data_IF_340782099885
#
_entry.id   IF_340782099885
#
_cell.length_a   1.000
_cell.length_b   1.000
_cell.length_c   1.000
_cell.angle_alpha   90.00
_cell.angle_beta   90.00
_cell.angle_gamma   90.00
#
_symmetry.space_group_name_H-M   'P 1'
#
loop_
_entity.id
_entity.type
_entity.pdbx_description
1 polymer ?
#
# COMPACT_ATOMS: atom_id res chain seq x y z
N UNK A 1 25.56 -6.63 -11.63
CA UNK A 1 24.35 -7.73 -10.90
C UNK A 1 23.40 -8.53 -11.91
N UNK A 2 23.02 -9.36 -11.22
CA UNK A 2 22.11 -9.92 -12.06
C UNK A 2 20.66 -10.88 -11.35
N UNK A 3 20.00 -9.75 -11.47
CA UNK A 3 18.70 -9.70 -10.12
C UNK A 3 17.82 -9.64 -10.90
N UNK A 4 17.20 -10.88 -10.15
CA UNK A 4 15.63 -11.82 -10.51
C UNK A 4 14.37 -11.17 -9.89
N UNK A 5 13.40 -10.46 -10.40
CA UNK A 5 12.54 -10.05 -9.59
C UNK A 5 11.02 -10.44 -9.99
N UNK A 6 10.52 -11.34 -8.65
CA UNK A 6 8.77 -11.57 -8.92
C UNK A 6 7.86 -10.22 -9.47
N UNK A 7 7.87 -10.19 -10.63
CA UNK A 7 7.19 -9.24 -11.42
C UNK A 7 5.48 -9.62 -11.50
N UNK A 8 5.06 -10.74 -10.83
CA UNK A 8 3.65 -11.75 -10.85
C UNK A 8 2.59 -10.46 -10.87
N UNK A 9 2.71 -9.53 -9.66
CA UNK A 9 1.43 -8.34 -9.45
C UNK A 9 1.86 -6.96 -10.51
N UNK A 10 2.59 -6.94 -11.00
CA UNK A 10 2.98 -5.23 -12.06
C UNK A 10 1.92 -5.68 -13.30
N UNK A 11 1.38 -6.90 -13.41
CA UNK A 11 0.75 -7.02 -14.66
C UNK A 11 -0.63 -6.28 -14.93
N UNK A 12 -1.11 -5.73 -15.87
CA UNK A 12 -2.69 -5.45 -15.65
C UNK A 12 -3.30 -3.92 -15.61
N UNK A 13 -4.27 -3.57 -15.97
CA UNK A 13 -4.57 -2.49 -15.98
C UNK A 13 -5.17 -1.89 -14.56
N UNK A 14 -5.96 -2.91 -13.67
CA UNK A 14 -6.25 -3.18 -12.16
C UNK A 14 -4.90 -3.30 -11.33
N UNK A 15 -4.29 -2.50 -10.93
CA UNK A 15 -3.30 -2.52 -10.10
C UNK A 15 -3.55 -2.45 -8.40
N UNK A 16 -3.29 -3.40 -7.57
CA UNK A 16 -3.46 -3.35 -6.41
C UNK A 16 -2.01 -2.64 -5.93
N UNK A 17 -2.62 -2.02 -4.47
CA UNK A 17 -1.10 -1.39 -3.52
C UNK A 17 0.50 -2.02 -4.17
N UNK A 18 0.05 -3.64 -3.81
CA UNK A 18 1.32 -4.42 -4.27
C UNK A 18 1.88 -4.57 -5.77
N UNK A 19 0.76 -4.41 -6.49
CA UNK A 19 0.78 -4.32 -8.01
C UNK A 19 2.04 -2.78 -8.28
N UNK A 20 1.07 -1.42 -8.15
CA UNK A 20 2.09 -0.32 -7.99
C UNK A 20 3.37 -0.41 -7.29
N UNK A 21 3.41 -0.64 -6.16
CA UNK A 21 4.49 -0.92 -5.58
C UNK A 21 5.62 -1.82 -6.59
N UNK A 22 5.62 -3.04 -7.43
CA UNK A 22 6.10 -3.72 -8.02
C UNK A 22 6.30 -3.12 -9.75
N UNK A 23 5.07 -2.39 -9.94
CA UNK A 23 5.62 -1.49 -11.08
C UNK A 23 6.79 -0.72 -11.09
N UNK A 24 6.99 0.00 -9.97
CA UNK A 24 7.30 1.38 -9.53
C UNK A 24 8.85 0.67 -9.08
N UNK A 25 9.10 -0.65 -8.41
CA UNK A 25 10.15 -0.96 -8.26
C UNK A 25 11.30 -1.70 -9.71
N UNK A 26 9.98 -2.41 -10.56
CA UNK A 26 11.02 -3.19 -11.66
C UNK A 26 11.08 -1.99 -12.98
N UNK A 27 10.40 -0.74 -13.06
CA UNK A 27 10.96 -0.18 -13.86
C UNK A 27 11.79 1.46 -13.18
N UNK A 28 12.33 1.30 -11.99
CA UNK A 28 13.06 2.47 -11.08
C UNK A 28 14.48 1.37 -10.93
N UNK A 29 14.03 0.34 -10.82
CA UNK A 29 15.56 -0.69 -10.47
C UNK A 29 16.13 -0.76 -12.24
N UNK A 30 15.41 -0.49 -12.76
CA UNK A 30 16.15 -0.92 -14.45
C UNK A 30 16.20 -0.21 -14.81
N UNK A 31 15.98 1.58 -14.53
CA UNK A 31 16.33 2.78 -15.43
C UNK A 31 17.45 3.23 -14.77
N UNK A 32 17.76 3.15 -13.21
CA UNK A 32 18.51 3.42 -12.26
C UNK A 32 19.80 2.94 -12.97
N UNK A 33 20.00 1.78 -12.84
CA UNK A 33 21.01 1.01 -12.55
C UNK A 33 20.92 0.26 -14.61
N UNK A 34 21.50 0.45 -15.57
CA UNK A 34 21.14 1.09 -16.94
C UNK A 34 22.58 -0.53 -17.24
N UNK A 35 23.53 -0.41 -16.57
CA UNK A 35 24.84 -1.30 -16.69
C UNK A 35 24.34 -2.94 -15.58
N UNK A 36 23.69 -3.05 -15.29
CA UNK A 36 22.58 -4.29 -14.87
C UNK A 36 21.59 -4.95 -14.88
N UNK A 37 21.33 -6.49 -14.83
CA UNK A 37 20.48 -7.08 -16.07
C UNK A 37 19.75 -7.74 -15.22
N UNK A 38 17.97 -7.53 -15.42
CA UNK A 38 16.65 -7.55 -15.26
C UNK A 38 16.44 -8.93 -15.40
N UNK A 39 16.01 -9.86 -15.05
CA UNK A 39 15.19 -10.97 -15.19
C UNK A 39 13.80 -10.57 -14.44
N UNK A 40 12.45 -10.23 -15.01
CA UNK A 40 11.16 -9.76 -14.40
C UNK A 40 10.98 -11.29 -14.70
N UNK A 41 10.28 -11.76 -13.86
CA UNK A 41 9.68 -13.15 -13.22
C UNK A 41 8.39 -12.79 -13.50
N UNK A 42 7.40 -13.92 -14.12
CA UNK A 42 6.28 -13.96 -13.94
C UNK A 42 5.64 -15.44 -14.26
N UNK A 43 4.31 -15.45 -13.07
CA UNK A 43 4.02 -17.09 -12.80
C UNK A 43 2.85 -17.43 -13.63
N UNK A 44 2.64 -18.64 -13.90
CA UNK A 44 1.92 -19.24 -15.69
C UNK A 44 0.89 -18.18 -15.74
N UNK A 45 -0.09 -17.99 -14.64
CA UNK A 45 -1.40 -17.06 -15.25
C UNK A 45 -1.03 -15.98 -15.56
N UNK A 46 0.29 -14.89 -15.32
CA UNK A 46 0.35 -13.95 -15.74
C UNK A 46 1.40 -13.42 -16.56
N UNK A 47 2.08 -14.83 -17.04
CA UNK A 47 2.89 -14.68 -18.07
C UNK A 47 2.89 -14.61 -19.61
N UNK A 48 2.05 -15.16 -20.15
CA UNK A 48 1.36 -14.30 -21.43
C UNK A 48 0.81 -12.78 -21.40
N UNK A 49 0.39 -12.77 -20.27
CA UNK A 49 -0.01 -11.05 -20.24
C UNK A 49 0.82 -10.07 -20.15
N UNK A 50 1.97 -10.42 -19.70
CA UNK A 50 3.31 -9.90 -19.72
C UNK A 50 4.06 -9.24 -20.99
N UNK A 51 3.42 -9.99 -21.98
CA UNK A 51 4.12 -10.20 -23.68
C UNK A 51 3.06 -8.53 -24.13
N UNK A 52 2.17 -8.24 -23.06
CA UNK A 52 1.71 -6.73 -23.36
C UNK A 52 2.52 -5.24 -22.93
N UNK A 53 3.26 -5.73 -22.00
CA UNK A 53 4.33 -4.80 -21.17
C UNK A 53 5.52 -4.10 -22.11
N UNK A 54 5.72 -3.42 -22.08
CA UNK A 54 7.04 -3.10 -22.52
C UNK A 54 8.05 -3.33 -21.37
N UNK A 55 9.00 -3.69 -22.02
CA UNK A 55 10.01 -3.89 -20.80
C UNK A 55 11.74 -2.78 -21.23
N UNK A 56 12.30 -2.55 -19.88
CA UNK A 56 13.94 -1.67 -20.49
C UNK A 56 14.53 -2.66 -21.17
N UNK A 57 15.29 -2.36 -21.55
CA UNK A 57 16.05 -2.50 -22.78
C UNK A 57 17.37 -3.50 -21.74
N UNK A 58 17.57 -3.78 -20.42
CA UNK A 58 18.01 -3.71 -19.73
C UNK A 58 17.51 -5.68 -19.17
N UNK A 59 15.68 -5.64 -19.40
CA UNK A 59 15.41 -6.33 -18.59
C UNK A 59 14.53 -7.68 -19.50
N UNK A 60 14.75 -8.46 -19.25
CA UNK A 60 13.99 -10.10 -20.07
C UNK A 60 13.16 -10.38 -19.03
N UNK A 61 12.08 -11.30 -19.80
CA UNK A 61 10.76 -12.01 -19.17
C UNK A 61 11.55 -13.13 -18.73
N UNK A 62 10.91 -13.79 -17.41
CA UNK A 62 11.25 -15.39 -17.19
C UNK A 62 9.68 -15.76 -16.92
N UNK A 63 9.55 -17.60 -17.40
CA UNK A 63 8.76 -17.81 -16.60
C UNK A 63 9.05 -18.19 -15.68
N UNK A 64 8.35 -18.24 -14.07
CA UNK A 64 8.47 -18.43 -12.68
C UNK A 64 7.64 -19.55 -12.51
N UNK A 65 8.50 -21.09 -12.19
CA UNK A 65 7.61 -21.74 -11.30
C UNK A 65 7.82 -21.91 -10.21
N UNK A 66 7.54 -23.01 -9.36
CA UNK A 66 7.77 -23.12 -7.63
C UNK A 66 8.81 -23.83 -7.79
N UNK A 67 9.04 -24.18 -9.19
CA UNK A 67 10.40 -25.46 -8.88
C UNK A 67 11.36 -24.65 -9.95
N UNK A 68 11.14 -23.58 -10.46
CA UNK A 68 11.85 -22.96 -11.75
C UNK A 68 12.05 -21.71 -11.40
N UNK A 69 13.47 -20.79 -11.31
CA UNK A 69 13.85 -19.48 -10.86
C UNK A 69 15.03 -19.61 -11.73
N UNK A 70 15.57 -17.93 -11.76
CA UNK A 70 16.66 -17.79 -12.51
C UNK A 70 17.87 -18.45 -11.99
N UNK A 71 18.90 -19.25 -12.58
CA UNK A 71 19.72 -19.98 -11.51
C UNK A 71 20.88 -19.00 -11.81
N UNK A 72 20.97 -18.01 -12.72
CA UNK A 72 22.75 -17.41 -12.80
C UNK A 72 22.35 -15.75 -12.15
N UNK A 73 21.05 -15.58 -11.35
CA UNK A 73 20.74 -14.53 -10.65
C UNK A 73 21.37 -14.57 -9.55
N UNK A 74 22.26 -12.94 -8.98
CA UNK A 74 22.79 -13.21 -7.81
C UNK A 74 21.69 -12.67 -7.11
N UNK A 75 20.97 -11.80 -6.76
CA UNK A 75 19.49 -11.54 -6.43
C UNK A 75 18.44 -12.14 -6.93
N UNK A 76 17.51 -12.98 -6.06
CA UNK A 76 16.07 -13.16 -6.38
C UNK A 76 15.16 -12.24 -5.21
N UNK A 77 14.59 -11.35 -5.55
CA UNK A 77 13.95 -10.62 -5.12
C UNK A 77 12.19 -11.07 -5.12
N UNK A 78 11.51 -11.67 -4.24
CA UNK A 78 9.97 -11.92 -4.19
C UNK A 78 9.42 -10.34 -3.62
N UNK A 79 8.70 -9.54 -4.54
CA UNK A 79 8.58 -8.17 -4.28
C UNK A 79 7.18 -8.36 -3.20
N UNK A 80 6.85 -9.27 -3.08
CA UNK A 80 5.29 -10.04 -2.06
C UNK A 80 6.06 -11.00 -1.10
N UNK A 81 5.66 -11.32 -0.08
CA UNK A 81 6.22 -12.33 0.97
C UNK A 81 5.91 -13.56 0.28
N UNK A 82 6.50 -13.76 -0.65
CA UNK A 82 6.28 -15.37 -1.67
C UNK A 82 7.41 -15.50 -1.79
N UNK A 83 8.09 -16.65 -2.24
CA UNK A 83 9.69 -16.71 -3.03
C UNK A 83 8.80 -18.19 -3.62
N UNK A 84 9.72 -18.55 -4.56
CA UNK A 84 9.77 -20.16 -5.14
C UNK A 84 10.42 -20.79 -4.63
N UNK A 85 9.76 -22.31 -4.48
CA UNK A 85 11.14 -23.10 -3.50
C UNK A 85 11.86 -23.72 -4.45
N UNK A 86 12.28 -23.13 -5.70
CA UNK A 86 13.52 -23.36 -6.64
C UNK A 86 14.78 -22.89 -5.55
N UNK A 87 16.09 -23.38 -6.29
CA UNK A 87 17.41 -23.12 -5.61
C UNK A 87 17.81 -21.69 -5.73
N UNK A 88 17.67 -20.64 -4.67
CA UNK A 88 18.33 -19.59 -4.85
C UNK A 88 19.57 -18.89 -4.75
N UNK A 89 20.01 -18.27 -5.06
CA UNK A 89 21.77 -18.16 -4.79
C UNK A 89 22.00 -16.77 -3.51
N UNK A 90 20.82 -16.10 -3.33
CA UNK A 90 20.28 -14.77 -2.76
C UNK A 90 18.88 -14.96 -2.20
N UNK A 91 18.49 -14.49 -1.81
CA UNK A 91 17.02 -14.29 -1.31
C UNK A 91 16.36 -13.22 -0.82
N UNK A 92 15.63 -11.78 -1.27
CA UNK A 92 15.28 -11.05 -0.58
C UNK A 92 13.46 -11.09 -0.63
N UNK A 93 12.69 -10.41 0.35
CA UNK A 93 11.10 -10.31 0.29
C UNK A 93 10.60 -9.05 0.89
N UNK A 94 10.04 -8.94 -0.03
CA UNK A 94 9.02 -7.46 0.51
C UNK A 94 7.93 -7.84 1.63
N UNK A 95 7.78 -7.61 2.89
CA UNK A 95 6.40 -7.39 3.47
C UNK A 95 5.93 -6.27 3.26
N UNK A 96 4.63 -6.46 2.85
CA UNK A 96 3.51 -4.88 2.72
C UNK A 96 2.99 -4.79 3.85
N UNK A 97 2.22 -6.05 4.58
CA UNK A 97 1.74 -6.01 5.65
C UNK A 97 1.39 -7.58 6.11
N UNK A 98 1.21 -7.60 7.64
CA UNK A 98 0.67 -8.93 8.45
C UNK A 98 -0.45 -9.25 9.22
N UNK A 99 -1.70 -8.09 8.72
CA UNK A 99 -2.96 -7.43 8.86
C UNK A 99 -3.79 -8.93 9.28
N UNK A 100 -3.64 -9.86 8.55
CA UNK A 100 -4.01 -11.53 8.40
C UNK A 100 -3.49 -12.29 9.31
N UNK A 101 -2.67 -12.19 9.91
CA UNK A 101 -1.99 -13.09 10.99
C UNK A 101 -2.18 -12.51 12.38
N UNK A 102 -2.56 -10.87 12.70
CA UNK A 102 -2.70 -10.30 13.48
C UNK A 102 -3.99 -10.22 13.73
N UNK A 103 -4.92 -9.99 12.95
CA UNK A 103 -6.47 -10.12 13.18
C UNK A 103 -7.30 -10.78 12.52
N UNK A 104 -8.93 -10.93 12.79
CA UNK A 104 -9.58 -11.72 11.73
C UNK A 104 -10.42 -10.67 11.03
N UNK A 105 -9.41 -10.82 9.70
CA UNK A 105 -9.77 -9.36 8.80
C UNK A 105 -9.66 -10.68 7.29
N UNK A 106 -9.91 -11.92 7.56
CA UNK A 106 -10.35 -12.67 6.30
C UNK A 106 -10.14 -14.51 6.90
N UNK A 107 -10.79 -15.03 5.88
CA UNK A 107 -11.12 -16.49 6.48
C UNK A 107 -10.12 -16.79 6.97
N UNK A 108 -10.72 -18.32 7.88
CA UNK A 108 -9.35 -18.95 8.27
C UNK A 108 -8.43 -20.00 7.23
N UNK A 109 -9.02 -20.21 6.40
CA UNK A 109 -7.77 -20.76 5.37
C UNK A 109 -7.21 -20.01 4.83
N UNK A 110 -7.94 -18.76 4.63
CA UNK A 110 -6.93 -18.04 4.30
C UNK A 110 -5.73 -17.19 4.81
N UNK A 111 -6.40 -17.38 6.30
CA UNK A 111 -5.08 -17.04 7.33
C UNK A 111 -3.81 -18.12 7.11
N UNK A 112 -4.55 -19.22 7.58
CA UNK A 112 -3.72 -20.23 7.64
C UNK A 112 -2.28 -20.46 6.06
N UNK A 113 -3.44 -20.14 5.16
CA UNK A 113 -1.92 -20.46 3.92
C UNK A 113 -1.39 -19.33 3.58
N UNK A 114 -1.75 -18.19 4.11
CA UNK A 114 -0.91 -16.79 4.41
C UNK A 114 0.58 -16.97 5.26
N UNK A 115 -0.27 -17.48 6.51
CA UNK A 115 0.66 -17.71 7.50
C UNK A 115 2.20 -19.13 7.54
N UNK A 116 1.70 -19.78 6.35
CA UNK A 116 2.28 -20.73 6.16
C UNK A 116 3.22 -20.19 4.85
N UNK A 117 3.04 -19.65 3.80
CA UNK A 117 3.69 -18.67 2.60
C UNK A 117 4.37 -17.40 3.20
N UNK A 118 3.96 -16.80 4.66
CA UNK A 118 4.61 -15.66 5.28
C UNK A 118 5.93 -16.06 5.63
N UNK A 119 5.88 -17.55 6.27
CA UNK A 119 6.91 -17.99 7.35
C UNK A 119 7.73 -19.00 6.15
N UNK A 120 7.75 -18.91 5.23
CA UNK A 120 8.15 -19.85 4.21
C UNK A 120 9.06 -18.75 4.08
N UNK A 121 8.59 -18.20 3.68
CA UNK A 121 9.08 -16.77 2.78
C UNK A 121 10.27 -16.13 3.65
N UNK A 122 9.79 -15.75 5.19
CA UNK A 122 10.74 -15.12 5.60
C UNK A 122 11.97 -15.98 6.43
N UNK A 123 11.67 -17.42 6.75
CA UNK A 123 12.78 -17.96 7.08
C UNK A 123 13.74 -18.49 5.94
N UNK A 124 13.60 -17.96 4.60
CA UNK A 124 14.45 -18.82 3.58
C UNK A 124 14.91 -17.20 2.61
N UNK A 125 14.82 -15.96 3.64
CA UNK A 125 15.03 -14.83 2.60
C UNK A 125 16.65 -14.65 3.88
N UNK A 126 17.78 -14.10 2.68
CA UNK A 126 18.89 -13.61 3.14
C UNK A 126 18.54 -11.85 3.80
N UNK A 127 17.85 -11.27 3.35
CA UNK A 127 16.89 -9.85 3.78
C UNK A 127 15.86 -9.64 3.55
N UNK A 128 14.83 -9.31 4.53
CA UNK A 128 13.82 -8.94 4.41
C UNK A 128 13.50 -6.99 4.19
N UNK A 129 12.88 -6.94 2.96
CA UNK A 129 12.31 -5.61 3.14
C UNK A 129 10.83 -5.29 4.14
N UNK A 130 11.17 -4.41 4.87
CA UNK A 130 9.69 -4.10 5.38
C UNK A 130 9.31 -2.43 4.64
N UNK A 131 7.61 -2.37 4.73
CA UNK A 131 7.13 -1.26 4.00
C UNK A 131 7.65 0.56 4.95
N UNK A 132 7.63 -0.36 6.43
CA UNK A 132 7.76 0.24 7.63
C UNK A 132 8.33 -0.46 8.73
N UNK A 133 8.34 0.75 10.12
CA UNK A 133 8.72 0.44 11.09
C UNK A 133 7.61 -0.65 11.48
N UNK A 134 6.38 -0.36 11.40
CA UNK A 134 5.47 -1.59 12.06
C UNK A 134 5.23 -2.28 11.91
N UNK A 135 5.54 -2.49 10.04
CA UNK A 135 5.85 -3.96 9.47
C UNK A 135 6.87 -4.55 9.70
N UNK A 136 7.69 -4.16 9.95
CA UNK A 136 9.26 -4.87 10.35
C UNK A 136 9.24 -5.11 11.91
N UNK A 137 8.54 -4.35 12.82
CA UNK A 137 8.53 -5.19 14.11
C UNK A 137 7.36 -5.89 14.30
N UNK A 138 6.63 -6.30 12.93
CA UNK A 138 5.55 -7.61 12.81
C UNK A 138 6.37 -8.61 12.76
N UNK A 139 7.26 -8.52 11.71
CA UNK A 139 8.07 -9.48 10.72
C UNK A 139 8.87 -10.16 12.17
N UNK A 140 9.85 -9.62 13.16
CA UNK A 140 10.50 -9.96 14.01
C UNK A 140 9.56 -10.25 14.74
N UNK A 141 8.28 -9.99 15.75
CA UNK A 141 7.56 -10.33 16.39
C UNK A 141 6.92 -11.89 15.63
N UNK A 142 6.13 -11.38 15.18
CA UNK A 142 4.86 -12.19 14.78
C UNK A 142 5.94 -13.61 13.97
N UNK A 143 6.72 -13.36 13.51
CA UNK A 143 7.20 -14.16 12.90
C UNK A 143 8.72 -14.85 13.09
N UNK A 144 9.39 -14.25 14.18
CA UNK A 144 10.56 -14.70 14.97
C UNK A 144 11.66 -14.45 14.03
N UNK A 145 11.92 -13.18 12.99
CA UNK A 145 13.11 -12.66 12.19
C UNK A 145 14.15 -12.05 12.94
N UNK A 146 15.17 -12.56 12.95
CA UNK A 146 16.12 -11.71 13.59
C UNK A 146 16.38 -10.56 12.34
N UNK A 147 16.04 -8.73 13.73
CA UNK A 147 16.29 -8.11 13.03
C UNK A 147 17.15 -7.58 12.06
N UNK A 148 18.61 -7.85 12.26
CA UNK A 148 19.85 -7.95 11.54
C UNK A 148 19.45 -8.20 10.15
N UNK A 149 18.13 -8.90 9.74
CA UNK A 149 18.32 -8.94 8.40
C UNK A 149 16.93 -8.28 7.85
N UNK A 150 16.01 -7.89 8.80
CA UNK A 150 15.24 -5.90 8.53
C UNK A 150 15.97 -5.33 8.12
N UNK A 151 14.88 -4.26 6.83
CA UNK A 151 15.94 -3.11 6.55
C UNK A 151 14.28 -2.77 6.10
N UNK A 152 14.16 -1.65 6.52
CA UNK A 152 12.95 -0.63 6.52
C UNK A 152 13.37 0.35 5.14
N UNK A 153 12.17 0.21 3.65
CA UNK A 153 12.44 0.78 2.65
C UNK A 153 10.87 0.99 2.88
N UNK A 154 10.15 3.03 3.02
CA UNK A 154 8.89 2.87 2.73
C UNK A 154 8.74 3.55 1.23
N UNK A 155 7.62 3.53 0.82
CA UNK A 155 7.33 3.43 -0.35
C UNK A 155 7.06 4.86 -1.04
N UNK A 156 7.31 4.94 -1.95
CA UNK A 156 7.22 6.46 -2.38
C UNK A 156 5.68 6.73 -3.07
N UNK A 157 5.06 8.13 -3.26
CA UNK A 157 3.91 8.68 -3.76
C UNK A 157 4.20 9.24 -4.97
N UNK A 158 3.66 9.42 -6.24
CA UNK A 158 3.62 9.97 -7.14
C UNK A 158 2.46 11.15 -6.92
N UNK A 159 2.87 12.69 -7.03
CA UNK A 159 2.15 13.77 -7.28
C UNK A 159 1.12 13.50 -8.14
N UNK A 160 -0.23 13.71 -7.67
CA UNK A 160 -1.19 13.47 -8.88
C UNK A 160 -0.67 14.28 -10.30
N UNK A 161 -0.84 14.05 -11.34
CA UNK A 161 -1.12 14.52 -12.36
C UNK A 161 -2.36 15.38 -13.05
N UNK A 162 -2.26 17.10 -12.64
CA UNK A 162 -3.68 17.04 -12.56
C UNK A 162 -3.84 18.75 -13.34
N UNK A 163 -4.93 19.29 -13.33
CA UNK A 163 -4.89 20.62 -12.87
C UNK A 163 -5.29 21.53 -11.75
N UNK A 164 -5.46 22.17 -11.30
CA UNK A 164 -6.26 22.65 -10.16
C UNK A 164 -7.51 22.59 -10.40
N UNK A 165 -8.27 22.02 -9.57
CA UNK A 165 -10.10 21.46 -9.37
C UNK A 165 -10.23 22.25 -8.31
N UNK A 166 -11.40 22.93 -8.40
CA UNK A 166 -12.23 23.43 -7.06
C UNK A 166 -12.75 22.30 -5.97
N UNK A 167 -12.10 22.27 -5.09
CA UNK A 167 -12.51 21.40 -4.14
C UNK A 167 -14.36 21.52 -3.66
N UNK A 168 -14.75 19.84 -3.38
CA UNK A 168 -16.18 19.76 -3.46
C UNK A 168 -16.61 19.73 -1.82
N UNK A 169 -17.44 19.71 -1.15
CA UNK A 169 -18.14 19.20 0.25
C UNK A 169 -17.85 17.92 -0.14
N UNK A 170 -16.85 16.65 0.02
CA UNK A 170 -16.77 15.65 -0.34
C UNK A 170 -15.60 15.27 0.96
N UNK A 171 -16.20 13.87 1.89
CA UNK A 171 -15.44 13.27 2.35
C UNK A 171 -15.13 11.85 2.03
N UNK A 172 -13.81 11.89 1.46
CA UNK A 172 -13.21 10.44 0.54
C UNK A 172 -12.70 9.79 1.48
N UNK A 173 -13.05 8.52 0.96
CA UNK A 173 -12.42 7.34 1.47
C UNK A 173 -11.75 6.38 0.48
N UNK A 174 -10.57 5.59 0.26
CA UNK A 174 -10.34 5.62 -0.38
C UNK A 174 -9.41 4.06 -0.16
N UNK A 175 -10.21 3.06 -0.69
CA UNK A 175 -10.00 1.46 -0.07
C UNK A 175 -10.84 0.22 -0.38
N UNK A 176 -10.45 -1.13 -0.45
CA UNK A 176 -11.19 -2.08 -0.28
C UNK A 176 -12.43 -2.06 0.74
N UNK A 177 -13.67 -2.24 0.27
CA UNK A 177 -14.66 -1.79 1.07
C UNK A 177 -14.66 -3.66 2.10
N UNK A 178 -13.90 -3.10 3.63
CA UNK A 178 -13.91 -4.12 4.35
C UNK A 178 -13.86 -4.32 5.43
N UNK A 179 -13.50 -5.62 6.36
CA UNK A 179 -13.59 -4.45 8.11
C UNK A 179 -12.23 -4.11 8.70
N UNK A 180 -11.42 -4.36 8.20
CA UNK A 180 -10.46 -3.91 8.16
C UNK A 180 -10.17 -2.00 8.36
N UNK A 181 -11.26 -1.64 7.24
CA UNK A 181 -11.00 0.00 6.94
C UNK A 181 -11.69 0.54 7.55
N UNK A 182 -12.43 -0.57 8.36
CA UNK A 182 -13.65 0.67 9.45
C UNK A 182 -14.31 1.19 9.03
N UNK A 183 -14.86 1.16 7.85
CA UNK A 183 -15.95 1.42 7.18
C UNK A 183 -17.79 2.29 7.98
N UNK A 184 -17.44 1.53 8.46
CA UNK A 184 -18.68 1.06 9.40
C UNK A 184 -19.22 2.16 10.48
N UNK A 185 -17.69 2.63 11.16
CA UNK A 185 -17.51 3.82 12.03
C UNK A 185 -17.55 5.18 11.09
N UNK A 186 -16.75 4.91 9.67
CA UNK A 186 -17.32 6.53 9.32
C UNK A 186 -18.57 6.69 9.08
N UNK A 187 -19.20 5.35 8.31
CA UNK A 187 -20.62 5.99 8.35
C UNK A 187 -21.49 6.26 9.19
N UNK A 188 -21.20 6.00 10.57
CA UNK A 188 -21.30 6.11 12.26
C UNK A 188 -20.83 8.23 12.24
N UNK A 189 -19.90 8.12 12.32
CA UNK A 189 -19.51 9.02 12.49
C UNK A 189 -20.06 10.16 11.29
N UNK A 190 -19.96 10.18 9.63
CA UNK A 190 -20.50 10.97 9.02
C UNK A 190 -22.02 11.52 9.04
N UNK A 191 -22.62 10.48 10.09
CA UNK A 191 -24.03 10.84 10.24
C UNK A 191 -24.22 12.06 10.91
N UNK A 192 -23.49 12.58 11.74
CA UNK A 192 -23.36 13.72 12.13
C UNK A 192 -22.84 15.08 11.94
N UNK A 193 -22.10 14.54 10.10
CA UNK A 193 -22.04 15.75 9.51
C UNK A 193 -23.34 16.93 8.47
N UNK A 194 -22.91 17.97 8.21
CA UNK A 194 -23.59 18.85 8.29
C UNK A 194 -24.57 18.12 6.38
N UNK A 195 -25.81 18.24 5.96
CA UNK A 195 -26.14 17.71 4.88
C UNK A 195 -25.83 18.19 3.51
N UNK A 196 -24.64 19.14 3.32
CA UNK A 196 -24.64 19.18 2.30
C UNK A 196 -23.12 19.12 1.59
N UNK A 197 -22.31 18.10 2.53
CA UNK A 197 -21.46 17.01 2.71
C UNK A 197 -22.00 15.76 1.99
N UNK A 198 -20.84 14.89 0.94
CA UNK A 198 -21.05 13.79 0.40
C UNK A 198 -19.88 12.58 1.49
N UNK A 199 -20.46 11.85 1.58
CA UNK A 199 -19.00 10.76 1.68
C UNK A 199 -19.28 9.75 0.79
N UNK A 200 -17.95 9.69 0.03
CA UNK A 200 -17.22 9.33 -1.02
C UNK A 200 -16.67 7.79 -0.54
N UNK A 201 -16.59 7.03 -1.42
CA UNK A 201 -16.39 5.36 -1.07
C UNK A 201 -15.54 4.70 -2.56
N UNK A 202 -14.46 4.60 -2.47
CA UNK A 202 -13.82 4.47 -3.95
C UNK A 202 -12.56 2.81 -3.14
N UNK A 203 -13.27 1.86 -3.39
CA UNK A 203 -13.00 0.74 -3.70
C UNK A 203 -13.53 -0.74 -3.72
N UNK A 204 -13.03 -1.81 -4.45
CA UNK A 204 -13.86 -2.96 -4.62
C UNK A 204 -14.31 -3.62 -3.52
N UNK A 205 -15.53 -4.69 -3.00
CA UNK A 205 -15.48 -5.20 -2.28
C UNK A 205 -14.66 -5.96 -1.78
N UNK A 206 -14.42 -6.18 -0.17
CA UNK A 206 -13.40 -7.05 0.04
C UNK A 206 -14.10 -8.14 1.25
N UNK A 207 -13.44 -8.34 2.21
CA UNK A 207 -13.86 -9.37 3.29
C UNK A 207 -14.81 -8.61 4.40
N UNK A 208 -16.30 -8.75 4.73
CA UNK A 208 -17.01 -8.27 5.04
C UNK A 208 -17.72 -7.16 4.57
N UNK A 209 -18.09 -7.10 3.51
CA UNK A 209 -18.30 -6.40 2.53
C UNK A 209 -19.81 -5.99 2.68
N UNK A 210 -20.35 -7.34 2.76
CA UNK A 210 -21.67 -7.30 2.75
C UNK A 210 -22.26 -6.68 3.87
N UNK A 211 -22.03 -7.10 5.19
CA UNK A 211 -22.50 -6.03 6.58
C UNK A 211 -22.34 -4.77 6.25
N UNK A 212 -21.05 -4.46 5.50
CA UNK A 212 -20.66 -2.91 5.36
C UNK A 212 -21.81 -1.48 4.53
N UNK A 213 -22.05 -2.72 3.26
CA UNK A 213 -23.16 -2.86 2.61
C UNK A 213 -24.18 -2.32 3.03
N UNK A 214 -24.66 -3.45 3.99
CA UNK A 214 -26.49 -3.50 4.65
C UNK A 214 -26.72 -2.00 5.64
N UNK A 215 -25.18 -2.08 5.94
CA UNK A 215 -25.43 -0.64 7.76
C UNK A 215 -25.52 0.60 6.33
N UNK A 216 -24.75 0.80 5.57
CA UNK A 216 -24.88 2.55 4.51
C UNK A 216 -26.15 1.65 4.21
N UNK A 217 -26.92 0.88 3.54
CA UNK A 217 -28.03 1.16 3.28
C UNK A 217 -29.33 1.29 4.18
N UNK A 218 -28.98 0.92 5.86
CA UNK A 218 -30.17 1.39 6.54
C UNK A 218 -29.26 2.78 7.49
N UNK A 219 -28.68 3.37 6.94
CA UNK A 219 -27.98 4.43 7.35
C UNK A 219 -29.34 5.63 7.20
N UNK A 220 -29.36 6.50 7.95
CA UNK A 220 -30.00 7.75 8.05
C UNK A 220 -29.41 8.98 6.82
N UNK A 221 -28.19 8.74 6.68
CA UNK A 221 -27.28 9.36 5.39
C UNK A 221 -27.39 8.57 4.14
N UNK A 222 -27.61 7.86 4.31
CA UNK A 222 -27.47 6.62 2.73
C UNK A 222 -27.89 7.86 1.43
N UNK A 223 -28.69 8.45 1.40
CA UNK A 223 -28.59 9.66 -0.29
C UNK A 223 -27.04 10.27 0.11
N UNK A 224 -26.58 10.70 0.89
CA UNK A 224 -24.93 11.20 0.64
C UNK A 224 -24.02 10.50 0.37
N UNK A 225 -24.26 9.20 0.60
CA UNK A 225 -23.18 8.15 0.72
C UNK A 225 -23.20 6.94 -0.68
N UNK A 226 -22.09 7.84 -1.81
CA UNK A 226 -21.65 6.82 -2.77
C UNK A 226 -20.85 6.06 -2.61
N UNK A 227 -20.73 5.02 -2.96
CA UNK A 227 -20.23 3.75 -3.46
C UNK A 227 -19.79 3.47 -4.53
N UNK A 228 -17.96 3.84 -5.02
CA UNK A 228 -17.91 3.97 -6.61
C UNK A 228 -17.43 2.44 -7.23
N UNK A 229 -17.33 1.79 -6.03
CA UNK A 229 -16.11 0.54 -6.64
C UNK A 229 -15.14 0.48 -6.79
N UNK A 230 -14.39 -0.43 -8.14
CA UNK A 230 -13.20 0.34 -8.24
C UNK A 230 -13.10 1.15 -9.04
N UNK A 231 -12.26 2.21 -8.65
CA UNK A 231 -11.84 3.05 -9.59
C UNK A 231 -10.37 3.43 -10.25
N UNK A 232 -10.17 3.51 -11.49
CA UNK A 232 -9.07 3.41 -12.03
C UNK A 232 -8.34 4.57 -11.42
N UNK A 233 -6.85 4.44 -11.76
CA UNK A 233 -6.10 5.05 -10.89
C UNK A 233 -6.04 6.97 -11.31
N UNK A 234 -6.18 6.95 -12.98
CA UNK A 234 -6.60 8.13 -13.53
C UNK A 234 -8.13 8.98 -13.02
N UNK A 235 -8.87 8.27 -12.65
CA UNK A 235 -10.19 9.05 -11.99
C UNK A 235 -9.96 9.03 -10.48
N UNK A 236 -9.38 7.98 -9.81
CA UNK A 236 -8.87 8.32 -8.37
C UNK A 236 -8.44 9.64 -7.83
N UNK A 237 -7.45 9.80 -8.94
CA UNK A 237 -6.33 11.09 -8.95
C UNK A 237 -7.69 12.22 -9.11
N UNK A 238 -8.52 12.39 -9.64
CA UNK A 238 -9.76 13.09 -9.67
C UNK A 238 -10.26 13.56 -8.47
N UNK A 239 -10.95 12.00 -7.96
CA UNK A 239 -11.51 11.88 -6.86
C UNK A 239 -10.69 12.57 -5.47
N UNK A 240 -9.42 12.30 -5.29
CA UNK A 240 -8.24 13.03 -4.53
C UNK A 240 -8.75 14.81 -4.62
N UNK A 241 -8.01 14.93 -5.57
CA UNK A 241 -8.12 15.97 -6.07
C UNK A 241 -9.36 17.27 -5.71
N UNK A 242 -10.29 16.33 -6.05
CA UNK A 242 -12.21 16.82 -5.94
C UNK A 242 -12.27 16.98 -4.34
N UNK A 243 -11.68 15.89 -3.63
CA UNK A 243 -12.10 15.82 -2.31
C UNK A 243 -11.47 17.04 -0.82
N UNK A 244 -12.33 17.76 -0.23
CA UNK A 244 -12.58 18.51 0.22
C UNK A 244 -11.96 17.95 2.27
N UNK A 245 -11.75 16.34 2.29
CA UNK A 245 -11.47 15.70 3.23
C UNK A 245 -11.25 14.13 3.37
N UNK A 246 -9.83 13.84 3.34
CA UNK A 246 -9.88 12.56 3.08
C UNK A 246 -9.64 12.21 4.74
N UNK A 247 -10.47 10.81 4.76
CA UNK A 247 -10.88 10.04 6.31
C UNK A 247 -10.93 8.49 5.62
N UNK A 248 -9.60 8.18 6.48
CA UNK A 248 -8.96 6.96 6.47
C UNK A 248 -8.63 6.21 7.87
N UNK A 249 -9.94 6.10 8.59
CA UNK A 249 -9.57 5.27 9.86
C UNK A 249 -9.96 3.85 9.88
N UNK A 250 -8.27 3.54 9.50
CA UNK A 250 -8.40 2.03 9.29
C UNK A 250 -7.87 1.51 11.01
N UNK A 251 -8.43 0.04 10.38
CA UNK A 251 -7.70 -0.08 11.89
C UNK A 251 -6.43 -1.50 12.28
N UNK A 252 -6.02 -1.65 11.06
CA UNK A 252 -4.66 -2.28 10.48
C UNK A 252 -3.90 -1.53 9.14
N UNK A 253 -3.32 -1.28 8.88
CA UNK A 253 -2.04 -1.09 8.00
C UNK A 253 -0.73 -1.11 8.61
N UNK A 254 0.43 -1.98 7.06
CA UNK A 254 1.07 -1.82 6.66
C UNK A 254 1.97 -0.95 6.55
N UNK A 255 1.51 -0.15 5.57
CA UNK A 255 1.87 1.53 5.32
C UNK A 255 0.73 2.57 5.07
N UNK A 256 -0.46 2.51 4.36
CA UNK A 256 -1.23 3.42 4.24
C UNK A 256 -0.87 4.34 2.84
N UNK A 257 -0.77 3.78 1.45
CA UNK A 257 -0.56 4.71 0.78
C UNK A 257 -1.74 5.58 0.41
N UNK A 258 -2.48 5.26 0.78
CA UNK A 258 -4.11 6.42 -0.25
C UNK A 258 -4.11 7.14 1.16
N UNK A 259 -3.30 7.29 2.47
CA UNK A 259 -2.95 8.45 2.74
C UNK A 259 -2.06 9.45 2.38
N UNK A 260 -0.73 8.69 2.07
CA UNK A 260 0.13 10.22 1.49
C UNK A 260 -0.47 10.39 -0.23
N UNK A 261 -1.48 9.28 -0.88
CA UNK A 261 -2.06 9.69 -1.99
C UNK A 261 -2.93 11.55 -1.67
N UNK A 262 -3.15 11.08 -0.83
CA UNK A 262 -3.99 11.83 -0.50
C UNK A 262 -3.74 13.21 0.28
N UNK A 263 -2.56 13.33 1.04
CA UNK A 263 -1.52 14.36 0.92
C UNK A 263 -0.81 14.74 -0.33
N UNK A 264 -0.26 13.85 -0.83
CA UNK A 264 0.23 14.27 -2.15
C UNK A 264 -0.48 15.30 -3.43
N UNK A 265 -1.82 15.05 -3.04
CA UNK A 265 -3.27 15.75 -3.87
C UNK A 265 -3.75 17.02 -3.14
N UNK A 266 -2.98 17.15 -1.93
CA UNK A 266 -3.01 18.88 -1.07
C UNK A 266 -4.65 18.64 -0.47
N UNK A 267 -5.22 16.97 -0.01
CA UNK A 267 -6.01 17.11 0.18
C UNK A 267 -5.69 16.48 2.39
N UNK A 268 -6.82 17.52 3.29
CA UNK A 268 -6.92 17.59 4.48
C UNK A 268 -7.07 16.18 4.68
N UNK A 269 -6.05 15.58 5.73
CA UNK A 269 -6.58 13.81 6.15
C UNK A 269 -6.93 14.00 7.72
N UNK A 270 -7.64 12.90 7.56
CA UNK A 270 -8.12 12.66 9.08
C UNK A 270 -7.51 11.15 8.94
N UNK A 271 -6.74 10.37 9.58
CA UNK A 271 -6.91 8.94 9.37
C UNK A 271 -6.39 8.58 10.91
N UNK A 272 -6.21 7.01 10.99
CA UNK A 272 -6.23 6.41 12.73
C UNK A 272 -4.68 6.97 13.02
N UNK A 273 -4.91 7.06 14.33
CA UNK A 273 -3.70 6.66 14.89
C UNK A 273 -2.95 5.84 15.07
N UNK A 274 -3.09 4.22 14.29
CA UNK A 274 -2.89 2.99 14.53
C UNK A 274 -2.20 2.71 13.74
N UNK A 275 -1.11 1.24 13.94
CA UNK A 275 -0.18 0.90 12.90
C UNK A 275 0.87 1.72 12.05
N UNK A 276 0.87 1.63 11.08
CA UNK A 276 2.01 2.41 10.02
C UNK A 276 1.14 3.60 10.12
N UNK A 277 0.31 3.72 9.74
CA UNK A 277 -0.53 5.32 9.99
C UNK A 277 0.12 6.57 10.49
N UNK A 278 0.46 6.61 11.68
CA UNK A 278 1.06 7.49 12.17
C UNK A 278 2.80 7.76 12.11
N UNK A 279 2.91 6.64 11.08
CA UNK A 279 4.64 6.69 10.67
C UNK A 279 4.59 7.51 9.75
N UNK A 280 3.34 7.36 8.76
CA UNK A 280 3.65 8.12 6.90
C UNK A 280 2.88 9.55 7.42
N UNK A 281 1.78 9.53 8.30
CA UNK A 281 1.43 10.61 8.08
C UNK A 281 1.96 11.40 8.55
N UNK A 282 2.63 11.66 9.87
CA UNK A 282 3.23 12.34 11.13
C UNK A 282 2.64 13.49 11.64
N UNK A 283 3.06 14.71 11.65
CA UNK A 283 2.03 15.72 12.47
C UNK A 283 1.03 16.56 10.97
N UNK A 284 0.88 15.90 10.17
CA UNK A 284 0.20 16.27 8.80
C UNK A 284 -1.02 15.84 8.09
N UNK A 285 -1.55 14.99 9.33
CA UNK A 285 -3.20 14.60 9.39
C UNK A 285 -3.38 15.13 11.04
N UNK A 286 -4.91 14.86 10.82
CA UNK A 286 -5.02 15.12 12.21
C UNK A 286 -6.00 13.12 12.79
N UNK A 287 -4.99 12.64 13.56
CA UNK A 287 -4.79 11.76 14.24
C UNK A 287 -6.13 11.20 15.26
N UNK A 288 -6.58 10.11 14.94
CA UNK A 288 -7.91 9.53 15.47
C UNK A 288 -7.70 7.90 16.12
N UNK A 289 -8.52 7.90 17.21
CA UNK A 289 -8.64 6.24 18.03
C UNK A 289 -9.52 5.85 17.10
N UNK A 290 -9.31 4.77 15.62
CA UNK A 290 -10.12 4.52 15.35
C UNK A 290 -11.10 3.36 15.69
N UNK A 291 -11.23 2.92 17.15
CA UNK A 291 -12.30 2.44 18.17
C UNK A 291 -12.92 3.55 18.40
N UNK A 292 -12.89 4.83 18.83
CA UNK A 292 -13.45 5.90 19.35
C UNK A 292 -14.19 6.68 18.13
N UNK A 293 -15.74 6.16 18.26
CA UNK A 293 -16.60 6.73 17.01
C UNK A 293 -17.19 8.26 17.38
N UNK A 294 -16.66 8.57 18.67
CA UNK A 294 -17.50 9.89 18.92
C UNK A 294 -15.59 10.82 18.87
N UNK A 295 -14.59 10.73 18.81
CA UNK A 295 -13.14 11.14 18.48
C UNK A 295 -13.23 11.61 16.88
N UNK A 296 -13.50 10.53 16.42
CA UNK A 296 -13.68 10.16 14.56
C UNK A 296 -15.11 11.26 14.10
N UNK A 297 -16.25 11.06 14.71
CA UNK A 297 -16.90 12.28 14.71
C UNK A 297 -16.65 13.54 15.16
N UNK A 298 -15.90 13.96 15.81
CA UNK A 298 -15.47 15.58 16.36
C UNK A 298 -14.69 16.03 15.73
N UNK A 299 -13.51 14.88 14.91
CA UNK A 299 -12.86 15.58 13.44
C UNK A 299 -13.40 16.12 12.51
N UNK A 300 -14.54 14.67 12.31
CA UNK A 300 -15.14 15.29 10.77
C UNK A 300 -15.57 16.17 10.82
N UNK A 301 -16.59 16.48 11.98
CA UNK A 301 -17.69 17.39 12.47
C UNK A 301 -16.27 18.76 12.19
N UNK A 302 -15.83 19.06 13.20
CA UNK A 302 -14.70 20.05 13.04
C UNK A 302 -14.25 20.75 12.11
N UNK A 303 -13.65 19.88 10.97
CA UNK A 303 -12.42 20.23 9.77
C UNK A 303 -13.16 20.47 8.98
N UNK A 304 -14.79 20.05 8.74
CA UNK A 304 -15.93 20.09 7.87
C UNK A 304 -16.02 21.66 7.55
N UNK A 305 -15.85 22.49 9.16
CA UNK A 305 -16.79 23.93 10.05
C UNK A 305 -15.17 24.75 9.32
N UNK A 306 -13.82 24.14 9.94
CA UNK A 306 -12.56 24.93 9.79
C UNK A 306 -11.78 25.19 8.61
N UNK A 307 -12.01 26.25 8.06
CA UNK A 307 -11.33 25.76 6.33
C UNK A 307 -9.89 26.39 6.79
N UNK A 308 -9.47 27.09 7.73
CA UNK A 308 -8.25 27.78 8.41
C UNK A 308 -7.00 26.21 8.36
N UNK A 309 -7.84 25.07 9.75
CA UNK A 309 -7.38 24.10 9.77
C UNK A 309 -7.01 23.21 8.77
N UNK A 310 -8.21 23.27 7.57
CA UNK A 310 -8.22 22.45 6.51
C UNK A 310 -6.73 22.68 5.51
N UNK A 311 -6.30 24.39 5.37
CA UNK A 311 -5.69 25.08 4.86
C UNK A 311 -4.12 24.32 5.57
N UNK A 312 -3.94 24.50 6.66
CA UNK A 312 -2.81 23.87 7.38
C UNK A 312 -2.42 22.33 7.12
N UNK A 313 -3.52 21.48 7.04
CA UNK A 313 -2.87 20.16 7.40
C UNK A 313 -2.51 19.97 5.75
N UNK A 314 -3.72 20.33 4.73
CA UNK A 314 -3.05 20.48 3.09
C UNK A 314 -1.68 20.85 3.31
N UNK A 315 -1.19 22.24 3.67
CA UNK A 315 0.24 22.66 3.14
C UNK A 315 0.81 21.28 3.83
N UNK A 316 0.88 21.05 5.41
CA UNK A 316 1.50 20.12 6.41
C UNK A 316 1.78 18.27 5.08
N UNK A 317 0.38 18.50 4.97
CA UNK A 317 0.47 17.01 3.91
C UNK A 317 1.27 17.09 2.75
N UNK A 318 0.92 18.30 1.98
CA UNK A 318 2.06 18.44 1.00
C UNK A 318 3.72 18.10 0.93
N UNK A 319 3.80 18.80 2.05
CA UNK A 319 5.30 19.19 2.37
C UNK A 319 5.49 17.47 3.42
N UNK A 320 4.85 16.69 4.11
CA UNK A 320 5.20 15.03 3.99
C UNK A 320 5.38 14.30 3.11
N UNK A 321 4.12 14.44 1.96
CA UNK A 321 3.92 13.63 1.01
C UNK A 321 5.40 13.46 0.21
N UNK A 322 5.70 15.20 0.08
CA UNK A 322 7.26 15.12 -0.55
C UNK A 322 8.58 14.37 -0.34
N UNK A 323 8.22 14.38 1.29
CA UNK A 323 9.79 13.05 1.83
C UNK A 323 9.39 11.58 1.26
N UNK A 324 8.80 11.29 0.20
CA UNK A 324 8.48 9.99 0.34
C UNK A 324 8.11 9.69 -1.35
N UNK A 325 9.39 9.53 -1.87
CA UNK A 325 9.65 9.63 -3.50
C UNK A 325 10.15 7.86 -3.92
N UNK A 326 9.66 7.41 -5.10
CA UNK A 326 9.49 6.36 -5.46
C UNK A 326 11.32 6.35 -5.71
N UNK A 327 11.90 7.11 -5.90
CA UNK A 327 13.20 7.00 -6.16
C UNK A 327 14.24 6.77 -5.21
N UNK A 328 13.95 7.29 -3.91
CA UNK A 328 14.71 6.85 -2.49
C UNK A 328 14.15 5.02 -2.30
N UNK A 329 13.20 4.79 -2.22
CA UNK A 329 12.70 3.74 -2.29
C UNK A 329 13.79 2.70 -3.01
N UNK A 330 13.74 2.91 -4.56
CA UNK A 330 14.71 2.48 -5.27
C UNK A 330 16.08 2.04 -5.05
N UNK A 331 16.63 2.89 -4.44
CA UNK A 331 17.78 3.29 -3.87
C UNK A 331 18.14 2.60 -3.05
N UNK A 332 17.39 3.02 -1.44
CA UNK A 332 17.59 2.00 -0.77
C UNK A 332 16.91 0.01 -1.17
N UNK A 333 15.98 0.34 -1.78
CA UNK A 333 16.80 -1.27 -2.16
C UNK A 333 17.21 -2.18 -2.93
N UNK A 334 18.06 -0.60 -3.81
CA UNK A 334 19.61 -1.34 -4.20
C UNK A 334 20.51 -1.45 -3.35
N UNK A 335 20.35 -0.68 -2.01
CA UNK A 335 21.76 -1.12 -1.12
C UNK A 335 21.16 -2.32 -0.49
N UNK A 336 19.97 -2.89 -0.31
CA UNK A 336 20.11 -4.01 0.12
C UNK A 336 20.57 -5.04 -0.92
N UNK A 337 20.34 -5.14 -1.99
CA UNK A 337 20.59 -5.98 -2.90
C UNK A 337 22.64 -5.53 -2.85
N UNK A 338 23.28 -4.74 -2.87
CA UNK A 338 24.45 -4.57 -2.70
C UNK A 338 25.00 -5.31 -1.38
N UNK A 339 24.33 -5.03 -0.21
CA UNK A 339 25.04 -5.54 0.93
C UNK A 339 24.77 -7.16 0.88
N UNK A 340 24.18 -7.52 0.01
CA UNK A 340 24.51 -9.31 0.22
C UNK A 340 24.98 -9.57 -1.05
N UNK A 341 25.33 -8.79 -2.01
CA UNK A 341 26.46 -8.67 -3.03
C UNK A 341 28.19 -9.16 -2.39
N UNK A 342 28.34 -7.69 -1.87
CA UNK A 342 29.46 -7.47 -0.91
C UNK A 342 29.97 -8.39 0.18
N UNK A 343 28.94 -8.63 0.90
CA UNK A 343 29.07 -9.79 1.92
C UNK A 343 29.44 -10.88 1.63
N UNK A 344 30.30 -11.16 0.70
CA UNK A 344 31.02 -12.40 0.49
C UNK A 344 31.99 -13.25 1.10
N UNK A 345 32.25 -13.73 1.89
CA UNK A 345 33.35 -14.83 2.29
C UNK A 345 33.61 -15.37 0.99
N UNK A 346 35.03 -15.36 0.58
CA UNK A 346 35.78 -15.76 -0.40
C UNK A 346 35.47 -17.30 -0.43
#
# INVERSE_FOLDING_TARGET
>A
MKIALDSTYSVGADLSGVGVYSREMLDGLARTHPADRFAFCYRPHRFLRSFGERLPANAGRFLLGETRAPRSADVFHGLNQRLPHARLRRAVTTFHDLFVLTGEYSTPEFRRRFAEQARDAASRSDRIIAVSQFTARQVIDVLGVDQARVRVVHHGVRPPGGTAVTRQKIILHVGAIQYRKNISRLVDAFERVDRDWQLVLAGSAGYGAAEIVAKIGAARSRERIRMLGYVPPAELANWYARAMIFAFPSLDEGFGMPVLEAMASGAPVIASDRSAVPEVAGDAAWLVDPEDTEELTGALVALTRDPERRADLSRRGLERAARFTWAEAVEKTWQVYRELADGRPD
#
